data_IF_208635060569
#
_entry.id   IF_208635060569
#
_cell.length_a   1.000
_cell.length_b   1.000
_cell.length_c   1.000
_cell.angle_alpha   90.00
_cell.angle_beta   90.00
_cell.angle_gamma   90.00
#
_symmetry.space_group_name_H-M   'P 1'
#
loop_
_entity.id
_entity.type
_entity.pdbx_description
1 polymer ?
#
# COMPACT_ATOMS: atom_id res chain seq x y z
N UNK A 1 44.38 4.19 -21.69
CA UNK A 1 44.72 4.30 -23.44
C UNK A 1 43.63 3.87 -24.00
N UNK A 2 43.48 4.69 -25.22
CA UNK A 2 41.95 4.74 -25.24
C UNK A 2 42.71 3.66 -27.06
N UNK A 3 41.39 2.67 -27.30
CA UNK A 3 42.14 1.49 -28.34
C UNK A 3 41.59 2.46 -29.78
N UNK A 4 42.07 2.20 -31.03
CA UNK A 4 41.66 2.49 -31.95
C UNK A 4 40.16 1.68 -32.60
N UNK A 5 39.52 2.59 -32.81
CA UNK A 5 38.31 1.53 -33.33
C UNK A 5 38.16 2.03 -34.92
N UNK A 6 37.63 1.00 -35.42
CA UNK A 6 37.22 0.80 -36.98
C UNK A 6 35.15 0.70 -37.39
N UNK A 7 35.02 1.44 -38.33
CA UNK A 7 33.64 2.06 -38.62
C UNK A 7 33.10 0.53 -39.61
N UNK A 8 32.75 -0.17 -39.64
CA UNK A 8 31.91 -1.13 -40.19
C UNK A 8 30.38 -0.53 -41.00
N UNK A 9 30.04 -1.37 -41.99
CA UNK A 9 28.68 -1.01 -42.68
C UNK A 9 28.45 -2.31 -43.22
N UNK A 10 27.68 -3.22 -42.39
CA UNK A 10 26.87 -4.25 -43.17
C UNK A 10 25.38 -3.70 -43.67
N UNK A 11 25.43 -5.09 -44.38
CA UNK A 11 24.31 -4.53 -45.66
C UNK A 11 23.80 -6.33 -45.70
N UNK A 12 23.11 -6.09 -45.51
CA UNK A 12 21.74 -7.92 -45.58
C UNK A 12 20.40 -7.68 -45.68
N UNK A 13 19.80 -8.96 -45.87
CA UNK A 13 18.52 -8.77 -46.28
C UNK A 13 18.05 -8.81 -45.08
N UNK A 14 16.49 -7.72 -45.29
CA UNK A 14 15.36 -7.82 -44.04
C UNK A 14 14.79 -8.65 -43.45
N UNK A 15 14.58 -9.30 -44.08
CA UNK A 15 14.69 -11.56 -43.67
C UNK A 15 15.41 -12.01 -42.49
N UNK A 16 16.67 -11.84 -42.70
CA UNK A 16 17.61 -11.86 -41.89
C UNK A 16 18.53 -11.14 -40.72
N UNK A 17 17.83 -9.72 -40.41
CA UNK A 17 17.53 -9.15 -39.96
C UNK A 17 18.04 -9.23 -38.04
N UNK A 18 17.17 -10.08 -38.06
CA UNK A 18 17.15 -10.89 -36.29
C UNK A 18 18.34 -11.61 -36.25
N UNK A 19 18.66 -12.34 -36.88
CA UNK A 19 19.80 -13.55 -37.18
C UNK A 19 21.21 -12.54 -36.85
N UNK A 20 21.08 -11.65 -37.40
CA UNK A 20 22.47 -10.90 -38.03
C UNK A 20 22.53 -10.17 -36.29
N UNK A 21 21.79 -9.88 -36.38
CA UNK A 21 21.70 -8.58 -34.72
C UNK A 21 21.70 -9.78 -34.04
N UNK A 22 21.48 -11.03 -33.36
CA UNK A 22 21.50 -11.72 -32.49
C UNK A 22 23.30 -12.56 -32.62
N UNK A 23 23.50 -12.69 -33.88
CA UNK A 23 25.06 -13.33 -34.21
C UNK A 23 26.14 -11.73 -33.62
N UNK A 24 25.24 -10.51 -34.02
CA UNK A 24 26.75 -9.25 -33.77
C UNK A 24 26.17 -8.96 -31.95
N UNK A 25 25.52 -9.09 -31.39
CA UNK A 25 25.12 -9.36 -30.24
C UNK A 25 26.60 -10.35 -29.66
N UNK A 26 26.27 -11.61 -29.85
CA UNK A 26 27.11 -12.27 -29.29
C UNK A 26 28.43 -12.01 -29.74
N UNK A 27 28.94 -11.61 -30.80
CA UNK A 27 30.16 -11.37 -31.12
C UNK A 27 30.86 -10.24 -29.98
N UNK A 28 30.06 -9.14 -29.39
CA UNK A 28 30.36 -8.53 -28.47
C UNK A 28 31.27 -7.35 -28.33
N UNK A 29 31.82 -7.34 -29.94
CA UNK A 29 32.66 -6.78 -30.72
C UNK A 29 32.47 -5.21 -31.25
N UNK A 30 31.01 -5.13 -31.68
CA UNK A 30 30.74 -3.93 -32.34
C UNK A 30 29.52 -3.30 -31.03
N UNK A 31 29.66 -1.82 -31.68
CA UNK A 31 28.89 -1.04 -31.24
C UNK A 31 28.29 -0.44 -32.33
N UNK A 32 25.91 -0.68 -32.16
CA UNK A 32 25.52 0.00 -33.36
C UNK A 32 25.30 1.64 -33.19
N UNK A 33 25.74 1.85 -34.32
CA UNK A 33 25.71 3.49 -34.59
C UNK A 33 24.05 3.83 -35.38
N UNK A 34 23.14 4.42 -34.37
CA UNK A 34 22.15 4.68 -34.99
C UNK A 34 21.99 5.73 -35.90
N UNK A 35 21.36 5.97 -37.01
CA UNK A 35 21.69 6.65 -38.19
C UNK A 35 20.18 7.18 -38.41
N UNK A 36 19.17 7.03 -37.48
CA UNK A 36 17.90 7.64 -37.60
C UNK A 36 17.38 7.92 -36.39
N UNK A 37 15.95 8.00 -36.13
CA UNK A 37 15.17 8.85 -34.79
C UNK A 37 15.16 7.38 -34.81
N UNK A 38 15.34 6.74 -32.93
CA UNK A 38 14.69 5.74 -32.22
C UNK A 38 13.20 5.99 -32.87
N UNK A 39 12.46 4.65 -33.09
CA UNK A 39 11.14 4.86 -33.43
C UNK A 39 10.44 4.06 -32.28
N UNK A 40 9.46 4.70 -31.03
CA UNK A 40 8.94 4.02 -30.09
C UNK A 40 7.73 3.27 -30.86
N UNK A 41 8.35 1.74 -30.80
CA UNK A 41 8.16 0.41 -30.93
C UNK A 41 6.87 -0.41 -30.21
N UNK A 42 5.93 -0.83 -30.15
CA UNK A 42 4.88 -1.30 -29.31
C UNK A 42 5.87 -2.73 -28.53
N UNK A 43 6.66 -3.15 -29.05
CA UNK A 43 7.98 -4.40 -28.61
C UNK A 43 8.63 -3.77 -27.53
N UNK A 44 8.90 -2.44 -28.20
CA UNK A 44 9.81 -2.08 -26.81
C UNK A 44 9.25 -1.05 -25.76
N UNK A 45 8.10 -0.33 -25.42
CA UNK A 45 7.50 -0.52 -24.61
C UNK A 45 6.68 -1.69 -23.54
N UNK A 46 6.49 -2.72 -24.71
CA UNK A 46 6.09 -3.88 -23.24
C UNK A 46 7.51 -4.54 -23.04
N UNK A 47 8.77 -4.37 -23.58
CA UNK A 47 9.69 -5.22 -23.17
C UNK A 47 10.27 -4.50 -21.94
N UNK A 48 10.13 -2.80 -22.33
CA UNK A 48 10.42 -1.82 -20.76
C UNK A 48 9.76 -1.78 -19.91
N UNK A 49 8.43 -2.13 -19.78
CA UNK A 49 6.75 -2.43 -18.96
C UNK A 49 7.59 -3.21 -18.26
N UNK A 50 7.86 -4.65 -18.76
CA UNK A 50 8.25 -5.93 -18.16
C UNK A 50 9.49 -6.23 -16.98
N UNK A 51 10.55 -5.05 -17.76
CA UNK A 51 11.81 -4.61 -16.92
C UNK A 51 11.66 -4.44 -15.91
N UNK A 52 10.77 -3.01 -15.95
CA UNK A 52 10.19 -1.90 -14.85
C UNK A 52 9.43 -2.89 -13.86
N UNK A 53 9.26 -4.08 -13.72
CA UNK A 53 7.98 -4.69 -13.34
C UNK A 53 9.04 -5.60 -12.67
N UNK A 54 9.77 -6.23 -13.16
CA UNK A 54 10.77 -6.96 -12.61
C UNK A 54 11.52 -6.27 -11.70
N UNK A 55 12.27 -5.15 -11.95
CA UNK A 55 12.75 -4.65 -11.43
C UNK A 55 12.11 -4.20 -9.72
N UNK A 56 10.62 -3.74 -9.88
CA UNK A 56 10.22 -3.19 -8.81
C UNK A 56 10.12 -4.62 -8.17
N UNK A 57 9.82 -5.48 -8.72
CA UNK A 57 9.75 -7.31 -7.69
C UNK A 57 10.82 -7.20 -6.83
N UNK A 58 12.17 -7.17 -7.63
CA UNK A 58 13.55 -6.86 -6.55
C UNK A 58 13.53 -6.52 -5.89
N UNK A 59 13.25 -4.66 -6.05
CA UNK A 59 13.35 -4.34 -4.87
C UNK A 59 12.05 -4.04 -3.66
N UNK A 60 11.18 -5.35 -4.10
CA UNK A 60 10.12 -5.48 -3.11
C UNK A 60 10.77 -6.86 -2.07
N UNK A 61 11.05 -7.89 -2.83
CA UNK A 61 12.16 -9.21 -2.13
C UNK A 61 13.36 -8.57 -1.20
N UNK A 62 13.97 -7.65 -1.49
CA UNK A 62 15.09 -6.90 -1.06
C UNK A 62 15.17 -7.14 0.33
N UNK A 63 14.85 -6.72 1.04
CA UNK A 63 14.47 -6.95 2.74
C UNK A 63 14.47 -8.40 3.07
N UNK A 64 13.75 -8.98 1.91
CA UNK A 64 13.32 -10.91 2.67
C UNK A 64 15.08 -11.68 1.97
N UNK A 65 15.60 -10.81 1.45
CA UNK A 65 16.81 -11.32 0.42
C UNK A 65 18.09 -11.54 1.55
N UNK A 66 18.55 -12.66 2.01
CA UNK A 66 19.98 -12.77 2.47
C UNK A 66 20.85 -13.18 1.20
N UNK A 67 21.66 -11.94 1.13
CA UNK A 67 22.82 -12.08 0.16
C UNK A 67 23.61 -13.22 0.82
N UNK A 68 24.14 -14.33 0.07
CA UNK A 68 25.48 -14.85 0.60
C UNK A 68 26.78 -14.21 0.23
N UNK A 69 27.93 -13.82 1.33
CA UNK A 69 29.19 -13.06 1.06
C UNK A 69 29.68 -13.52 -0.09
N UNK A 70 30.12 -14.91 -0.43
CA UNK A 70 30.79 -15.22 -1.77
C UNK A 70 30.33 -15.80 -2.71
N UNK A 71 29.05 -15.28 -3.64
CA UNK A 71 28.19 -16.29 -4.75
C UNK A 71 29.26 -15.70 -5.88
N UNK A 72 29.69 -17.11 -6.72
CA UNK A 72 29.97 -16.50 -8.25
C UNK A 72 28.56 -16.48 -8.60
N UNK A 73 29.72 -15.61 -9.29
CA UNK A 73 28.14 -14.87 -10.57
C UNK A 73 27.54 -16.16 -11.62
N UNK A 74 26.16 -16.15 -11.34
CA UNK A 74 25.63 -17.24 -11.78
C UNK A 74 25.82 -17.62 -13.37
N UNK A 75 26.20 -18.57 -13.85
CA UNK A 75 26.24 -18.73 -15.46
C UNK A 75 25.10 -19.24 -16.10
N UNK A 76 25.03 -19.12 -17.28
CA UNK A 76 23.90 -19.53 -18.06
C UNK A 76 23.62 -19.18 -19.40
N UNK A 77 23.40 -20.41 -20.25
CA UNK A 77 23.28 -20.63 -21.44
C UNK A 77 22.18 -19.13 -21.98
N UNK A 78 22.02 -19.13 -23.18
CA UNK A 78 20.91 -18.29 -23.63
C UNK A 78 20.03 -19.12 -23.96
N UNK A 79 19.63 -20.24 -24.09
CA UNK A 79 18.54 -20.59 -24.28
C UNK A 79 18.14 -21.56 -22.61
N UNK A 80 18.60 -21.19 -21.51
CA UNK A 80 18.71 -21.16 -20.50
C UNK A 80 17.89 -19.77 -19.76
N UNK A 81 18.24 -18.93 -20.59
CA UNK A 81 17.99 -17.41 -19.89
C UNK A 81 16.10 -16.81 -20.83
N UNK A 82 16.22 -17.80 -21.95
CA UNK A 82 15.04 -17.99 -22.98
C UNK A 82 13.89 -18.47 -21.88
N UNK A 83 14.54 -20.16 -21.47
CA UNK A 83 13.21 -20.98 -20.68
C UNK A 83 12.99 -20.42 -19.54
N UNK A 84 14.08 -19.63 -18.47
CA UNK A 84 13.50 -18.63 -17.52
C UNK A 84 12.84 -17.79 -17.41
N UNK A 85 12.23 -17.45 -18.93
CA UNK A 85 11.49 -15.85 -19.05
C UNK A 85 10.03 -16.34 -17.99
N UNK A 86 9.37 -17.37 -18.47
CA UNK A 86 8.04 -17.45 -17.86
C UNK A 86 7.97 -18.14 -16.43
N UNK A 87 9.12 -18.25 -15.74
CA UNK A 87 9.04 -18.62 -14.49
C UNK A 87 9.34 -17.43 -13.73
N UNK A 88 10.38 -16.47 -13.90
CA UNK A 88 10.41 -15.02 -13.79
C UNK A 88 9.27 -14.26 -13.44
N UNK A 89 8.38 -14.57 -14.64
CA UNK A 89 6.99 -13.74 -14.97
C UNK A 89 6.40 -14.07 -13.97
N UNK A 90 5.83 -15.37 -13.85
CA UNK A 90 5.41 -15.72 -12.72
C UNK A 90 5.67 -15.31 -11.58
N UNK A 91 6.73 -15.90 -10.47
CA UNK A 91 7.50 -15.41 -9.50
C UNK A 91 7.20 -13.34 -9.45
N UNK A 92 7.51 -12.77 -10.28
CA UNK A 92 7.48 -10.79 -10.44
C UNK A 92 5.28 -11.01 -10.19
N UNK A 93 4.67 -11.89 -10.76
CA UNK A 93 3.11 -11.62 -10.67
C UNK A 93 3.11 -11.96 -9.15
N UNK A 94 3.36 -13.07 -8.68
CA UNK A 94 3.24 -13.73 -7.01
C UNK A 94 4.30 -12.18 -6.14
N UNK A 95 5.13 -12.00 -6.55
CA UNK A 95 5.24 -10.67 -5.49
C UNK A 95 4.58 -9.46 -5.65
N UNK A 96 3.90 -9.08 -6.88
CA UNK A 96 3.25 -8.04 -6.82
C UNK A 96 2.04 -8.25 -6.23
N UNK A 97 1.50 -9.70 -6.62
CA UNK A 97 0.16 -9.71 -5.55
C UNK A 97 0.80 -9.63 -3.93
N UNK A 98 1.36 -10.46 -3.82
CA UNK A 98 1.96 -10.03 -1.89
C UNK A 98 2.30 -8.88 -1.51
N UNK A 99 2.90 -7.77 -2.92
CA UNK A 99 2.53 -6.66 -2.30
C UNK A 99 1.39 -6.31 -2.12
N UNK A 100 0.58 -6.27 -2.93
CA UNK A 100 -0.60 -5.97 -2.81
C UNK A 100 -1.34 -6.00 -1.85
N UNK A 101 -1.31 -7.44 -0.81
CA UNK A 101 -2.06 -7.98 -0.04
C UNK A 101 -1.53 -7.57 1.08
N UNK A 102 -0.32 -7.50 1.32
CA UNK A 102 0.60 -6.83 2.34
C UNK A 102 -0.21 -5.16 2.46
N UNK A 103 0.08 -4.28 1.76
CA UNK A 103 -0.43 -3.03 2.05
C UNK A 103 -1.88 -2.74 2.35
N UNK A 104 -2.68 -3.49 1.75
CA UNK A 104 -4.38 -3.91 1.92
C UNK A 104 -4.59 -4.70 3.41
N UNK A 105 -3.82 -5.30 4.01
CA UNK A 105 -3.65 -5.49 5.44
C UNK A 105 -2.57 -4.86 6.56
N UNK A 106 -2.18 -3.75 5.97
CA UNK A 106 -1.43 -2.44 6.93
C UNK A 106 -2.60 -1.78 6.69
N UNK A 107 -3.36 -1.32 5.86
CA UNK A 107 -4.09 -0.16 6.01
C UNK A 107 -5.53 -0.67 6.75
N UNK A 108 -5.69 -2.14 6.60
CA UNK A 108 -6.90 -2.20 7.31
C UNK A 108 -6.71 -2.83 9.08
N UNK A 109 -4.88 -2.70 9.41
CA UNK A 109 -4.80 -2.45 10.77
C UNK A 109 -4.74 -0.97 11.02
N UNK A 110 -4.73 -0.50 10.34
CA UNK A 110 -4.43 1.49 10.71
C UNK A 110 -5.61 1.83 10.65
N UNK A 111 -6.65 1.10 10.11
CA UNK A 111 -8.19 1.15 10.10
C UNK A 111 -8.42 0.97 11.31
N UNK A 112 -8.36 -0.12 11.75
CA UNK A 112 -8.91 -0.95 13.27
C UNK A 112 -8.23 -0.25 13.97
N UNK A 113 -7.16 0.17 14.61
CA UNK A 113 -6.26 0.78 15.18
C UNK A 113 -6.80 2.17 15.29
N UNK A 114 -7.30 2.87 14.02
CA UNK A 114 -7.98 4.25 14.11
C UNK A 114 -9.17 4.60 15.09
N UNK A 115 -10.35 2.96 14.56
CA UNK A 115 -11.45 3.06 15.22
C UNK A 115 -11.32 2.68 16.77
N UNK A 116 -10.74 1.45 17.41
CA UNK A 116 -10.16 1.34 18.90
C UNK A 116 -9.82 2.93 19.64
N UNK A 117 -9.04 3.85 19.16
CA UNK A 117 -8.84 5.08 19.69
C UNK A 117 -9.95 6.24 19.33
N UNK A 118 -10.69 5.93 18.13
CA UNK A 118 -12.02 6.61 18.57
C UNK A 118 -12.73 6.22 19.55
N UNK A 119 -12.72 4.67 19.69
CA UNK A 119 -13.68 4.29 20.64
C UNK A 119 -13.23 4.60 22.31
N UNK A 120 -12.33 4.42 22.47
CA UNK A 120 -11.11 4.15 23.46
C UNK A 120 -11.86 5.05 24.85
N UNK A 121 -12.64 6.81 24.71
CA UNK A 121 -12.45 7.14 25.78
C UNK A 121 -14.09 7.25 26.33
N UNK A 122 -15.02 5.98 25.45
CA UNK A 122 -16.22 5.45 25.30
C UNK A 122 -16.32 4.34 25.63
N UNK A 123 -14.84 3.91 26.67
CA UNK A 123 -14.75 2.24 26.72
C UNK A 123 -15.49 1.90 28.19
N UNK A 124 -15.96 2.54 29.29
CA UNK A 124 -16.97 2.87 30.14
C UNK A 124 -18.33 2.59 30.14
N UNK A 125 -18.59 3.17 29.32
CA UNK A 125 -20.10 2.66 28.19
C UNK A 125 -20.83 1.74 28.25
N UNK A 126 -21.71 1.39 29.07
CA UNK A 126 -22.01 -0.26 29.09
C UNK A 126 -23.27 0.19 27.99
N UNK A 127 -23.90 1.40 27.27
CA UNK A 127 -25.42 1.33 26.52
C UNK A 127 -24.38 1.18 25.09
N UNK A 128 -25.17 0.62 24.35
CA UNK A 128 -25.18 0.15 23.36
C UNK A 128 -25.11 0.85 22.14
N UNK A 129 -23.83 0.96 21.09
CA UNK A 129 -23.97 2.51 20.60
C UNK A 129 -25.40 2.79 19.57
N UNK A 130 -25.68 1.68 19.15
CA UNK A 130 -26.95 1.92 18.38
C UNK A 130 -28.14 2.46 18.90
N UNK A 131 -28.25 2.47 19.96
CA UNK A 131 -29.58 2.23 20.89
C UNK A 131 -29.13 4.21 21.36
N UNK A 132 -28.27 4.93 20.59
CA UNK A 132 -27.84 6.25 21.32
C UNK A 132 -28.05 7.08 19.70
N UNK A 133 -29.55 7.31 19.96
CA UNK A 133 -30.53 8.00 18.47
C UNK A 133 -31.33 8.51 19.01
N UNK A 134 -31.45 9.67 18.05
CA UNK A 134 -32.55 10.55 18.89
C UNK A 134 -33.88 9.61 18.04
N UNK A 135 -34.75 10.27 19.55
CA UNK A 135 -36.30 10.05 19.54
C UNK A 135 -37.37 10.79 18.71
N UNK A 136 -38.38 10.96 19.29
CA UNK A 136 -39.28 11.83 18.82
C UNK A 136 -38.79 12.97 19.45
N UNK A 137 -38.44 12.85 20.83
CA UNK A 137 -38.81 14.30 21.13
C UNK A 137 -37.29 14.53 21.53
N UNK A 138 -36.45 13.42 22.04
CA UNK A 138 -35.26 13.53 22.80
C UNK A 138 -34.00 13.21 21.60
N UNK A 139 -32.78 14.44 21.70
CA UNK A 139 -31.87 14.14 21.14
C UNK A 139 -30.61 14.08 21.96
N UNK A 140 -29.49 13.11 21.14
CA UNK A 140 -28.30 13.12 21.67
C UNK A 140 -27.19 13.32 21.33
N UNK A 141 -26.37 14.23 22.27
CA UNK A 141 -25.10 14.65 21.75
C UNK A 141 -24.08 14.36 22.88
N UNK A 142 -23.23 13.37 21.75
CA UNK A 142 -22.02 12.47 22.15
C UNK A 142 -20.89 13.28 22.18
N UNK A 143 -19.39 12.70 23.02
CA UNK A 143 -18.24 13.66 22.41
C UNK A 143 -17.43 13.83 23.41
N UNK A 144 -16.31 14.11 23.55
CA UNK A 144 -15.10 14.30 24.80
C UNK A 144 -15.10 15.79 25.41
N UNK A 145 -14.78 15.86 26.26
CA UNK A 145 -14.89 17.07 27.39
C UNK A 145 -13.38 16.97 27.91
N UNK A 146 -12.34 17.97 27.72
CA UNK A 146 -11.57 18.51 29.28
C UNK A 146 -12.30 18.93 30.23
N UNK A 147 -11.43 19.35 31.22
CA UNK A 147 -11.91 20.33 32.41
C UNK A 147 -12.69 21.60 32.04
N UNK A 148 -12.04 22.20 30.87
CA UNK A 148 -12.20 23.83 30.64
C UNK A 148 -14.26 23.73 30.00
N UNK A 149 -14.12 22.37 28.89
CA UNK A 149 -15.42 21.43 28.66
C UNK A 149 -16.41 21.76 29.31
N UNK A 150 -16.01 20.50 30.37
CA UNK A 150 -16.74 20.14 31.25
C UNK A 150 -17.10 21.23 32.41
N UNK A 151 -16.50 22.69 32.84
CA UNK A 151 -17.31 23.29 32.81
C UNK A 151 -18.61 23.85 32.30
N UNK A 152 -18.33 24.11 30.87
CA UNK A 152 -19.00 24.84 29.94
C UNK A 152 -20.62 23.45 30.28
N UNK A 153 -20.26 22.21 30.07
CA UNK A 153 -21.28 21.31 30.38
C UNK A 153 -22.57 21.39 30.74
N UNK A 154 -21.50 21.41 32.85
CA UNK A 154 -22.02 21.50 33.76
C UNK A 154 -23.06 22.67 34.13
N UNK A 155 -23.03 23.93 32.57
CA UNK A 155 -23.32 25.57 32.86
C UNK A 155 -24.40 25.46 31.95
N UNK A 156 -24.82 24.22 31.21
CA UNK A 156 -25.88 23.85 29.97
C UNK A 156 -26.79 24.91 30.39
N UNK A 157 -27.53 24.09 31.88
CA UNK A 157 -28.84 24.46 32.00
C UNK A 157 -29.29 25.59 32.48
N UNK A 158 -28.07 26.39 33.22
CA UNK A 158 -27.95 27.64 33.46
C UNK A 158 -27.72 28.88 32.23
N UNK A 159 -26.80 28.34 31.71
CA UNK A 159 -26.79 29.44 30.50
C UNK A 159 -27.66 29.62 29.10
N UNK A 160 -28.83 28.46 28.82
CA UNK A 160 -29.29 28.44 28.08
C UNK A 160 -31.15 28.11 28.38
N UNK A 161 -31.51 27.82 29.99
CA UNK A 161 -32.80 27.66 30.72
C UNK A 161 -33.64 26.66 29.97
N UNK A 162 -32.55 25.12 29.89
CA UNK A 162 -33.11 24.56 29.64
C UNK A 162 -33.12 23.34 30.73
N UNK A 163 -33.40 21.95 30.63
CA UNK A 163 -32.90 20.80 30.76
C UNK A 163 -31.98 19.78 30.28
N UNK A 164 -30.90 19.25 30.88
CA UNK A 164 -30.58 17.96 30.08
C UNK A 164 -30.53 17.18 31.20
N UNK A 165 -30.60 15.52 30.68
CA UNK A 165 -29.75 14.39 30.99
C UNK A 165 -28.29 14.25 30.45
N UNK A 166 -27.20 13.87 32.06
CA UNK A 166 -25.90 14.01 31.77
C UNK A 166 -25.61 12.76 32.19
N UNK A 167 -24.58 12.05 31.29
CA UNK A 167 -23.76 10.75 31.78
C UNK A 167 -22.29 11.41 31.35
N UNK A 168 -21.76 11.08 32.61
CA UNK A 168 -20.10 11.36 32.34
C UNK A 168 -19.42 10.62 32.75
N UNK A 169 -18.25 10.31 31.67
CA UNK A 169 -17.63 8.83 31.92
C UNK A 169 -15.92 9.50 31.91
N UNK A 170 -15.03 9.88 33.05
CA UNK A 170 -13.79 10.17 33.27
C UNK A 170 -13.06 9.03 33.05
N UNK A 171 -11.36 9.72 31.85
CA UNK A 171 -10.69 8.99 31.34
C UNK A 171 -9.37 9.82 31.85
N UNK A 172 -8.26 9.36 31.76
CA UNK A 172 -7.08 9.82 32.09
C UNK A 172 -7.04 11.51 31.89
N UNK A 173 -7.34 11.70 30.24
CA UNK A 173 -7.05 13.25 30.01
C UNK A 173 -8.58 14.04 29.05
N UNK A 174 -9.80 12.73 29.06
CA UNK A 174 -10.63 13.33 28.45
C UNK A 174 -11.96 12.71 28.61
N UNK A 175 -12.72 13.45 29.66
CA UNK A 175 -13.96 12.41 30.11
C UNK A 175 -14.73 12.67 28.79
N UNK A 176 -15.62 11.38 28.66
CA UNK A 176 -16.65 10.93 27.90
C UNK A 176 -17.72 11.70 28.09
N UNK A 177 -18.63 12.03 27.53
CA UNK A 177 -19.94 12.80 27.87
C UNK A 177 -21.00 12.05 26.95
N UNK A 178 -22.32 12.21 27.83
CA UNK A 178 -23.94 11.93 26.84
C UNK A 178 -24.50 12.72 27.13
N UNK A 179 -25.12 13.96 26.47
CA UNK A 179 -26.19 14.55 26.97
C UNK A 179 -27.32 14.28 26.15
N UNK A 180 -28.27 14.30 26.78
CA UNK A 180 -30.01 13.67 26.62
C UNK A 180 -30.60 15.01 26.58
N UNK A 181 -31.13 15.80 25.47
CA UNK A 181 -31.49 17.37 25.27
C UNK A 181 -33.21 17.06 24.84
N UNK A 182 -34.14 18.24 24.65
CA UNK A 182 -34.96 18.55 23.85
C UNK A 182 -34.40 18.33 22.57
N UNK A 183 -34.95 17.60 21.23
CA UNK A 183 -34.46 17.61 20.11
C UNK A 183 -34.68 19.13 19.44
N UNK A 184 -35.07 20.06 19.83
CA UNK A 184 -35.64 21.22 19.59
C UNK A 184 -34.49 22.02 19.83
N UNK A 185 -33.65 21.55 21.02
CA UNK A 185 -32.71 22.71 21.34
C UNK A 185 -31.63 22.08 21.12
N UNK A 186 -31.19 20.76 20.72
CA UNK A 186 -30.11 19.97 20.47
C UNK A 186 -29.01 20.84 19.93
N UNK A 187 -29.20 21.48 19.05
CA UNK A 187 -28.06 22.78 18.13
C UNK A 187 -27.89 24.07 19.00
N UNK A 188 -28.51 24.49 19.46
CA UNK A 188 -28.40 25.41 20.41
C UNK A 188 -27.23 24.98 21.67
N UNK A 189 -27.69 23.48 22.38
CA UNK A 189 -26.67 23.11 23.40
C UNK A 189 -25.42 22.72 22.78
N UNK A 190 -25.47 22.07 21.40
CA UNK A 190 -23.98 21.60 20.63
C UNK A 190 -23.25 22.79 20.20
N UNK A 191 -23.67 23.95 20.20
CA UNK A 191 -23.28 25.36 19.36
C UNK A 191 -22.51 25.78 21.07
N UNK A 192 -22.94 25.68 22.11
CA UNK A 192 -23.09 26.55 23.65
C UNK A 192 -21.59 25.47 23.76
N UNK A 193 -21.30 24.09 23.95
CA UNK A 193 -20.27 23.45 24.43
C UNK A 193 -18.80 23.28 23.26
N UNK A 194 -19.57 23.37 21.70
CA UNK A 194 -18.30 23.79 20.70
C UNK A 194 -17.93 24.70 21.20
N UNK A 195 -18.51 26.14 21.26
CA UNK A 195 -17.80 27.53 21.71
C UNK A 195 -16.88 27.31 22.79
N UNK A 196 -16.60 26.36 23.72
CA UNK A 196 -15.60 25.83 24.84
C UNK A 196 -14.54 25.34 24.02
N UNK A 197 -14.93 23.90 23.06
CA UNK A 197 -13.99 23.29 22.49
C UNK A 197 -14.43 21.69 22.95
N UNK A 198 -15.85 21.73 22.47
CA UNK A 198 -16.33 20.21 22.61
C UNK A 198 -16.08 19.33 21.50
N UNK A 199 -15.65 17.88 21.84
CA UNK A 199 -15.35 17.02 20.38
C UNK A 199 -16.47 16.55 20.30
N UNK A 200 -17.37 16.83 19.05
CA UNK A 200 -18.71 15.69 18.73
C UNK A 200 -17.97 14.64 18.27
N UNK A 201 -18.63 13.54 19.07
CA UNK A 201 -18.32 12.28 18.93
C UNK A 201 -19.88 11.79 17.86
N UNK A 202 -19.51 10.82 16.34
CA UNK A 202 -20.62 10.80 16.01
C UNK A 202 -20.55 9.36 15.83
N UNK A 203 -21.09 8.09 16.68
CA UNK A 203 -20.70 6.48 16.92
C UNK A 203 -20.79 6.49 14.79
N UNK A 204 -19.94 5.82 14.97
CA UNK A 204 -19.89 4.21 13.57
C UNK A 204 -21.08 3.34 13.27
N UNK A 205 -21.58 3.57 12.30
CA UNK A 205 -22.63 1.97 12.34
C UNK A 205 -22.59 0.94 12.68
N UNK A 206 -22.32 0.47 14.30
CA UNK A 206 -21.71 -0.58 14.80
C UNK A 206 -22.68 -1.14 15.44
N UNK A 207 -22.74 -2.43 16.04
CA UNK A 207 -23.76 -3.25 17.13
C UNK A 207 -22.61 -3.81 18.98
N UNK A 208 -23.55 -2.99 19.41
CA UNK A 208 -22.81 -3.83 20.69
C UNK A 208 -22.23 -2.03 22.11
N UNK A 209 -21.22 -2.52 22.72
CA UNK A 209 -20.77 -1.24 23.22
C UNK A 209 -19.67 -0.92 22.31
N UNK A 210 -18.94 -0.02 22.81
CA UNK A 210 -18.01 0.71 22.76
C UNK A 210 -16.49 -0.21 23.12
N UNK A 211 -16.89 -0.92 24.67
CA UNK A 211 -15.77 -1.46 24.62
C UNK A 211 -15.74 -3.24 23.89
N UNK A 212 -16.76 -4.13 23.49
CA UNK A 212 -16.99 -4.65 23.03
C UNK A 212 -16.70 -4.92 21.38
N UNK A 213 -16.78 -3.56 20.85
CA UNK A 213 -16.81 -3.08 19.75
C UNK A 213 -14.23 -3.20 19.34
N UNK A 214 -14.31 -2.67 20.52
CA UNK A 214 -12.70 -2.26 20.38
C UNK A 214 -12.16 -3.99 20.99
N UNK A 215 -13.09 -4.78 21.32
CA UNK A 215 -12.34 -6.32 21.19
C UNK A 215 -12.54 -7.51 20.42
N UNK A 216 -13.79 -7.02 19.69
CA UNK A 216 -13.78 -7.50 18.12
C UNK A 216 -12.31 -6.79 17.51
N UNK A 217 -12.26 -5.17 17.54
CA UNK A 217 -11.30 -4.79 16.56
C UNK A 217 -9.89 -5.59 17.08
N UNK A 218 -9.57 -6.07 18.15
CA UNK A 218 -8.17 -6.28 18.94
C UNK A 218 -7.87 -7.74 17.80
N UNK A 219 -9.06 -8.36 17.84
CA UNK A 219 -9.34 -9.80 17.86
C UNK A 219 -9.25 -10.11 16.08
N UNK A 220 -9.63 -8.87 15.56
CA UNK A 220 -9.23 -8.77 14.03
C UNK A 220 -7.78 -8.32 13.51
N UNK A 221 -7.26 -7.53 14.43
CA UNK A 221 -5.85 -6.53 14.12
C UNK A 221 -4.78 -8.20 14.86
N UNK A 222 -5.28 -9.14 15.59
CA UNK A 222 -3.93 -10.09 15.97
C UNK A 222 -4.15 -11.12 14.66
N UNK A 223 -5.70 -11.07 14.05
CA UNK A 223 -5.33 -12.03 12.85
C UNK A 223 -4.89 -11.57 11.83
N UNK A 224 -4.71 -10.24 11.27
CA UNK A 224 -4.36 -9.54 10.30
C UNK A 224 -2.90 -9.67 10.50
N UNK A 225 -2.51 -9.16 11.99
CA UNK A 225 -0.95 -9.66 11.77
C UNK A 225 -0.41 -10.66 11.66
N UNK A 226 -1.22 -11.94 12.36
CA UNK A 226 -1.26 -13.49 11.53
C UNK A 226 -1.02 -13.78 10.28
N UNK A 227 -1.83 -12.53 9.44
CA UNK A 227 -1.38 -12.91 8.06
C UNK A 227 -0.13 -11.82 7.52
N UNK A 228 0.03 -10.84 7.82
CA UNK A 228 1.29 -10.06 7.57
C UNK A 228 2.13 -10.86 7.73
N UNK A 229 2.30 -11.84 8.68
CA UNK A 229 3.46 -12.98 9.03
C UNK A 229 3.47 -13.73 8.11
N UNK A 230 2.62 -14.22 7.46
CA UNK A 230 2.43 -15.14 6.19
C UNK A 230 2.71 -14.96 5.07
N UNK A 231 2.17 -13.10 5.22
CA UNK A 231 2.66 -12.72 3.53
C UNK A 231 4.05 -12.68 3.64
N UNK A 232 5.17 -12.21 5.34
CA UNK A 232 6.37 -12.04 4.65
C UNK A 232 6.94 -13.37 4.69
N UNK A 233 6.35 -14.51 5.11
CA UNK A 233 7.11 -15.54 5.07
C UNK A 233 7.21 -16.36 3.98
N UNK A 234 5.99 -15.60 2.62
CA UNK A 234 6.07 -16.05 1.01
C UNK A 234 6.91 -15.20 0.61
N UNK A 235 6.93 -13.99 1.00
CA UNK A 235 8.13 -13.08 0.45
C UNK A 235 9.46 -13.38 0.48
N UNK A 236 9.34 -14.30 1.64
CA UNK A 236 11.39 -14.77 2.04
C UNK A 236 11.03 -15.90 1.50
N UNK A 237 10.53 -16.51 1.33
CA UNK A 237 10.44 -18.12 0.41
C UNK A 237 10.62 -17.42 -1.16
N UNK A 238 10.22 -16.09 -2.18
CA UNK A 238 10.31 -15.60 -3.09
C UNK A 238 11.38 -15.15 -3.36
N UNK A 239 12.00 -14.66 -2.24
CA UNK A 239 13.55 -14.10 -2.00
C UNK A 239 14.07 -15.02 -2.15
N UNK A 240 14.21 -16.22 -2.17
CA UNK A 240 15.07 -17.01 -2.05
C UNK A 240 15.50 -17.89 -3.37
N UNK A 241 14.10 -17.32 -4.49
CA UNK A 241 14.32 -17.46 -5.80
C UNK A 241 14.41 -16.41 -6.67
N UNK A 242 14.71 -15.72 -6.34
CA UNK A 242 16.07 -13.98 -6.38
C UNK A 242 16.67 -14.40 -7.80
N UNK A 243 17.47 -15.39 -7.82
CA UNK A 243 18.61 -16.04 -9.25
C UNK A 243 17.58 -15.70 -10.37
N UNK A 244 16.12 -16.35 -10.38
CA UNK A 244 14.87 -16.39 -11.21
C UNK A 244 14.62 -15.33 -11.66
N UNK A 245 14.37 -14.45 -11.03
CA UNK A 245 14.22 -13.10 -11.29
C UNK A 245 15.23 -12.08 -11.78
N UNK A 246 16.51 -12.42 -11.17
CA UNK A 246 17.59 -11.89 -11.90
C UNK A 246 17.70 -12.12 -13.22
N UNK A 247 17.97 -13.71 -13.57
CA UNK A 247 18.04 -14.08 -14.74
C UNK A 247 16.41 -13.41 -16.07
N UNK A 248 15.62 -13.46 -15.41
CA UNK A 248 14.59 -13.06 -16.42
C UNK A 248 14.78 -12.02 -16.65
N UNK A 249 14.99 -10.88 -15.99
CA UNK A 249 15.42 -9.22 -16.09
C UNK A 249 16.66 -9.58 -16.89
N UNK A 250 17.56 -9.85 -17.40
CA UNK A 250 18.87 -10.16 -17.82
C UNK A 250 18.32 -10.81 -19.06
N UNK A 251 17.49 -12.15 -19.00
CA UNK A 251 16.99 -11.75 -20.60
C UNK A 251 15.87 -11.05 -21.46
N UNK A 252 15.09 -10.30 -20.83
CA UNK A 252 14.18 -8.99 -21.01
C UNK A 252 15.05 -7.34 -21.43
N UNK A 253 16.48 -7.69 -20.41
CA UNK A 253 17.57 -6.19 -20.97
C UNK A 253 17.82 -6.65 -22.45
N UNK A 254 18.62 -8.01 -22.81
CA UNK A 254 18.82 -8.81 -23.80
C UNK A 254 18.27 -8.54 -24.71
N UNK A 255 16.73 -8.72 -24.51
CA UNK A 255 15.84 -8.32 -25.69
C UNK A 255 15.59 -7.14 -26.17
N UNK A 256 15.57 -6.38 -25.01
CA UNK A 256 15.43 -4.93 -25.29
C UNK A 256 16.24 -4.36 -25.72
N UNK A 257 17.22 -4.89 -25.62
CA UNK A 257 18.44 -4.15 -26.40
C UNK A 257 18.94 -4.65 -27.94
N UNK A 258 18.29 -5.49 -27.76
CA UNK A 258 18.12 -6.37 -29.75
C UNK A 258 16.88 -5.60 -30.42
N UNK A 259 15.65 -5.25 -29.71
CA UNK A 259 15.02 -4.47 -30.26
C UNK A 259 14.89 -2.63 -30.28
N UNK A 260 16.12 -2.30 -29.62
CA UNK A 260 16.67 -1.02 -29.75
C UNK A 260 17.25 -1.13 -31.04
N UNK A 261 18.35 -1.84 -31.16
CA UNK A 261 18.98 -1.96 -32.38
C UNK A 261 18.21 -2.45 -33.60
N UNK A 262 17.13 -2.70 -33.57
CA UNK A 262 16.19 -3.37 -34.51
C UNK A 262 15.79 -1.80 -35.54
N UNK A 263 15.21 -0.82 -34.28
CA UNK A 263 14.87 0.36 -34.44
C UNK A 263 15.72 0.97 -34.90
N UNK A 264 17.08 1.31 -34.60
CA UNK A 264 18.11 2.08 -34.75
C UNK A 264 18.63 1.67 -36.81
N UNK A 265 18.33 0.73 -37.25
CA UNK A 265 18.59 0.39 -38.49
C UNK A 265 18.03 0.90 -40.08
N UNK A 266 18.61 1.66 -41.02
CA UNK A 266 17.69 1.60 -41.98
C UNK A 266 17.25 1.19 -42.21
N UNK A 267 15.74 1.15 -42.56
CA UNK A 267 14.85 0.39 -43.35
C UNK A 267 15.06 0.49 -45.25
#
# INVERSE_FOLDING_TARGET
MIVPMKRLTLIGLSCEKESTLKALQRLGAVQLISEGELTDSEKLRQLTAKADRLNAARRAIKPYYKKPMLSPTPQCTEAQLEAIQPEGDALCQSIEKLEAEQAEKRAELERLAALRAQLEPFREMLTPLEAIHSTKYIAYILGTADAKVMDAVDNIEAALDTHIGLEAYPNENLTAVVIACNKDERDAILRYVKDAGFNEFIPPKLTGTASENMEKAAKQMDATEAELYRIASELTAAAEKRSRLDMAADAYAIEKQRAEGETALKS
#
